data_IF_766603935208
#
_entry.id   IF_766603935208
#
_cell.length_a   1.000
_cell.length_b   1.000
_cell.length_c   1.000
_cell.angle_alpha   90.00
_cell.angle_beta   90.00
_cell.angle_gamma   90.00
#
_symmetry.space_group_name_H-M   'P 1'
#
loop_
_entity.id
_entity.type
_entity.pdbx_description
1 polymer ?
#
# COMPACT_ATOMS: atom_id res chain seq x y z
N UNK A 1 -26.51 -31.59 -6.45
CA UNK A 1 -27.03 -30.44 -7.44
C UNK A 1 -26.94 -29.02 -6.49
N UNK A 2 -26.67 -27.89 -7.10
CA UNK A 2 -26.83 -26.46 -6.65
C UNK A 2 -26.73 -25.24 -7.91
N UNK A 3 -27.60 -24.35 -7.38
CA UNK A 3 -28.47 -23.71 -7.94
C UNK A 3 -27.93 -22.30 -8.92
N UNK A 4 -26.16 -22.24 -8.86
CA UNK A 4 -25.83 -21.21 -9.10
C UNK A 4 -25.56 -20.51 -10.64
N UNK A 5 -26.37 -21.57 -11.70
CA UNK A 5 -26.19 -21.58 -13.04
C UNK A 5 -26.80 -20.62 -13.06
N UNK A 6 -26.74 -19.36 -12.77
CA UNK A 6 -27.34 -18.36 -14.11
C UNK A 6 -26.19 -16.93 -13.82
N UNK A 7 -26.44 -16.10 -14.93
CA UNK A 7 -24.89 -14.92 -15.12
C UNK A 7 -23.83 -15.24 -15.27
N UNK A 8 -23.60 -16.74 -16.16
CA UNK A 8 -22.54 -16.79 -16.81
C UNK A 8 -22.60 -17.23 -18.21
N UNK A 9 -22.39 -16.26 -19.17
CA UNK A 9 -23.20 -16.44 -20.73
C UNK A 9 -23.40 -15.62 -21.22
N UNK A 10 -23.52 -13.98 -21.17
CA UNK A 10 -24.05 -13.39 -22.11
C UNK A 10 -22.63 -12.81 -22.78
N UNK A 11 -21.98 -13.53 -23.84
CA UNK A 11 -20.97 -12.94 -24.77
C UNK A 11 -21.68 -12.94 -25.98
N UNK A 12 -21.62 -11.85 -26.75
CA UNK A 12 -21.51 -11.09 -27.84
C UNK A 12 -21.13 -9.80 -28.20
N UNK A 13 -20.16 -8.79 -28.20
CA UNK A 13 -19.69 -7.86 -28.50
C UNK A 13 -18.28 -7.31 -28.35
N UNK A 14 -17.68 -7.76 -29.61
CA UNK A 14 -16.24 -6.96 -30.00
C UNK A 14 -15.15 -6.85 -29.29
N UNK A 15 -14.14 -8.00 -29.88
CA UNK A 15 -13.13 -7.98 -28.78
C UNK A 15 -12.01 -6.90 -29.31
N UNK A 16 -11.61 -5.95 -28.47
CA UNK A 16 -10.75 -5.14 -28.44
C UNK A 16 -10.09 -5.21 -27.07
N UNK A 17 -8.79 -5.93 -27.45
CA UNK A 17 -7.53 -5.99 -26.40
C UNK A 17 -8.01 -6.43 -24.90
N UNK A 18 -7.59 -7.75 -24.27
CA UNK A 18 -6.44 -8.45 -23.68
C UNK A 18 -5.69 -8.44 -23.77
N UNK A 19 -5.11 -7.05 -23.44
CA UNK A 19 -3.59 -6.69 -23.09
C UNK A 19 -3.44 -6.74 -21.72
N UNK A 20 -2.67 -7.13 -20.92
CA UNK A 20 -1.95 -6.69 -20.07
C UNK A 20 -3.04 -6.68 -18.60
N UNK A 21 -3.22 -7.69 -18.11
CA UNK A 21 -2.25 -8.47 -16.88
C UNK A 21 -1.58 -7.16 -16.25
N UNK A 22 -2.02 -6.20 -15.52
CA UNK A 22 -1.58 -4.92 -14.91
C UNK A 22 0.15 -5.75 -14.17
N UNK A 23 0.72 -5.31 -14.90
CA UNK A 23 1.93 -6.12 -14.54
C UNK A 23 2.06 -6.10 -12.71
N UNK A 24 1.92 -7.51 -12.44
CA UNK A 24 2.94 -7.95 -11.04
C UNK A 24 4.31 -7.25 -11.20
N UNK A 25 4.19 -6.06 -11.00
CA UNK A 25 5.03 -4.90 -10.63
C UNK A 25 5.18 -6.09 -9.43
N UNK A 26 6.72 -7.08 -8.88
CA UNK A 26 6.79 -6.73 -6.96
C UNK A 26 6.70 -5.27 -6.46
N UNK A 27 5.35 -5.09 -6.41
CA UNK A 27 5.42 -4.08 -5.17
C UNK A 27 5.98 -4.71 -4.21
N UNK A 28 7.29 -4.34 -3.41
CA UNK A 28 7.37 -4.73 -2.70
C UNK A 28 6.44 -4.56 -1.08
N UNK A 29 5.92 -5.99 -0.48
CA UNK A 29 4.95 -6.63 0.02
C UNK A 29 4.52 -5.48 1.05
N UNK A 30 3.48 -4.55 0.14
CA UNK A 30 3.03 -3.44 0.79
C UNK A 30 2.11 -3.98 2.08
N UNK A 31 1.82 -2.87 2.79
CA UNK A 31 0.57 -2.84 3.98
C UNK A 31 -0.36 -3.35 3.23
N UNK A 32 -0.61 -3.11 1.93
CA UNK A 32 -2.21 -3.65 1.30
C UNK A 32 -3.49 -1.94 1.90
N UNK A 33 -2.43 -1.13 2.14
CA UNK A 33 -3.81 0.05 2.46
C UNK A 33 -2.81 1.44 1.91
N UNK A 34 -3.27 1.32 0.68
CA UNK A 34 -2.68 2.48 -0.44
C UNK A 34 -1.93 4.02 -0.19
N UNK A 35 -2.87 4.58 1.25
CA UNK A 35 -2.27 5.69 1.68
C UNK A 35 -0.98 5.11 2.74
N UNK A 36 -0.76 3.56 3.46
CA UNK A 36 0.47 4.50 4.50
C UNK A 36 1.46 3.10 3.64
N UNK A 37 1.09 2.55 2.09
CA UNK A 37 2.14 2.06 1.16
C UNK A 37 2.62 3.61 0.45
N UNK A 38 2.07 4.70 0.48
CA UNK A 38 2.34 5.63 -0.25
C UNK A 38 3.09 6.47 0.76
N UNK A 39 2.59 6.84 1.88
CA UNK A 39 3.39 6.96 3.04
C UNK A 39 5.01 6.71 3.52
N UNK A 40 4.87 5.05 3.26
CA UNK A 40 5.93 4.68 3.63
C UNK A 40 7.35 5.00 2.32
N UNK A 41 6.84 4.59 1.17
CA UNK A 41 7.58 4.98 0.32
C UNK A 41 8.11 6.47 0.03
N UNK A 42 7.48 7.43 0.63
CA UNK A 42 8.01 8.76 0.86
C UNK A 42 9.14 9.09 1.86
N UNK A 43 8.48 8.82 2.97
CA UNK A 43 9.31 8.41 4.46
C UNK A 43 10.97 7.56 3.64
N UNK A 44 11.13 6.47 3.10
CA UNK A 44 11.93 6.50 2.91
C UNK A 44 12.89 7.09 1.93
N UNK A 45 12.39 7.53 0.95
CA UNK A 45 12.55 8.13 -0.36
C UNK A 45 13.42 9.26 0.48
N UNK A 46 12.61 10.43 1.92
CA UNK A 46 13.42 11.28 2.28
C UNK A 46 14.44 11.35 3.20
N UNK A 47 14.23 9.78 3.76
CA UNK A 47 15.25 9.76 4.82
C UNK A 47 16.68 9.63 4.08
N UNK A 48 16.28 8.65 2.39
CA UNK A 48 17.50 8.12 1.58
C UNK A 48 18.07 9.14 1.34
N UNK A 49 17.35 10.56 1.01
CA UNK A 49 18.07 12.00 0.21
C UNK A 49 18.91 12.47 1.76
N UNK A 50 18.77 12.41 2.99
CA UNK A 50 19.49 12.57 4.30
C UNK A 50 20.47 12.26 4.51
N UNK A 51 20.75 11.16 4.15
CA UNK A 51 22.22 10.08 3.74
C UNK A 51 22.22 9.13 5.07
N UNK A 52 23.30 8.41 5.05
CA UNK A 52 23.30 7.13 5.44
C UNK A 52 22.74 7.22 7.03
N UNK A 53 23.33 8.22 7.59
CA UNK A 53 23.72 8.16 9.30
C UNK A 53 21.67 8.48 9.59
N UNK A 54 21.67 9.65 9.14
CA UNK A 54 19.80 9.67 9.39
C UNK A 54 18.93 8.76 9.08
N UNK A 55 19.30 7.83 8.01
CA UNK A 55 18.87 6.34 7.35
C UNK A 55 19.02 5.29 8.75
N UNK A 56 20.20 5.37 9.25
CA UNK A 56 20.30 4.27 10.44
C UNK A 56 20.21 4.52 11.25
N UNK A 57 19.84 5.77 11.68
CA UNK A 57 19.27 6.03 13.14
C UNK A 57 17.57 6.32 12.87
N UNK A 58 17.22 6.06 11.80
CA UNK A 58 15.76 6.24 11.73
C UNK A 58 14.91 5.05 11.19
N UNK A 59 15.81 4.04 10.87
CA UNK A 59 15.20 2.42 10.44
C UNK A 59 14.62 1.70 11.10
N UNK A 60 15.34 1.30 12.79
CA UNK A 60 14.54 0.84 13.62
C UNK A 60 13.15 1.16 13.96
N UNK A 61 12.85 2.29 14.48
CA UNK A 61 11.52 2.63 14.49
C UNK A 61 11.23 2.66 13.34
N UNK A 62 10.95 3.19 12.18
CA UNK A 62 10.69 2.72 10.96
C UNK A 62 9.79 1.64 10.80
N UNK A 63 11.25 0.60 11.23
CA UNK A 63 10.38 -0.75 10.63
C UNK A 63 9.47 -1.39 11.54
N UNK A 64 9.83 -0.81 13.59
CA UNK A 64 8.43 -1.33 14.05
C UNK A 64 7.04 -0.64 13.77
N UNK A 65 6.83 0.66 13.27
CA UNK A 65 5.95 1.01 12.49
C UNK A 65 5.44 0.42 11.47
N UNK A 66 6.40 0.11 10.84
CA UNK A 66 6.11 -0.98 9.38
C UNK A 66 5.16 -2.43 9.53
N UNK A 67 5.91 -2.82 10.77
CA UNK A 67 5.39 -4.10 11.37
C UNK A 67 4.23 -3.99 12.19
N UNK A 68 3.64 -2.49 12.65
CA UNK A 68 2.47 -2.62 13.73
C UNK A 68 1.44 -2.32 12.54
N UNK A 69 1.90 -1.52 11.31
CA UNK A 69 0.79 -1.68 10.01
C UNK A 69 0.50 -2.47 9.37
N UNK A 70 1.53 -3.71 9.54
CA UNK A 70 1.41 -4.90 8.82
C UNK A 70 -0.14 -5.85 10.00
N UNK A 71 0.30 -5.39 11.24
CA UNK A 71 -0.50 -6.44 12.10
C UNK A 71 -1.84 -5.96 12.32
N UNK A 72 -1.64 -4.45 12.13
CA UNK A 72 -3.49 -3.85 12.17
C UNK A 72 -4.10 -4.03 10.59
N UNK A 73 -3.24 -4.47 9.77
CA UNK A 73 -3.85 -4.31 8.10
C UNK A 73 -4.28 -6.03 7.88
N UNK A 74 -4.28 -6.84 9.19
CA UNK A 74 -4.37 -8.38 9.36
C UNK A 74 -6.24 -8.31 9.36
N UNK A 75 -6.86 -7.27 9.36
CA UNK A 75 -8.13 -6.95 9.68
C UNK A 75 -8.98 -5.81 8.79
N UNK A 76 -10.42 -6.17 8.31
CA UNK A 76 -10.49 -4.87 7.61
C UNK A 76 -11.03 -3.56 8.24
N UNK A 77 -11.79 -3.91 9.71
CA UNK A 77 -11.64 -2.66 10.35
C UNK A 77 -10.12 -1.81 10.91
N UNK A 78 -9.00 -2.98 10.43
CA UNK A 78 -7.52 -2.13 10.84
C UNK A 78 -6.92 -1.41 9.76
N UNK A 79 -6.96 -1.95 8.77
CA UNK A 79 -7.06 -1.34 7.50
C UNK A 79 -7.84 -0.22 7.17
N UNK A 80 -9.23 0.25 7.58
CA UNK A 80 -10.10 1.19 7.47
C UNK A 80 -9.21 2.56 8.55
N UNK A 81 -8.42 1.80 9.65
CA UNK A 81 -8.04 2.82 10.72
C UNK A 81 -6.74 3.38 10.03
N UNK A 82 -5.82 2.88 9.28
CA UNK A 82 -4.73 2.80 8.98
C UNK A 82 -4.59 3.82 7.80
N UNK A 83 -5.93 3.31 6.82
CA UNK A 83 -5.85 4.60 5.74
C UNK A 83 -6.03 6.30 6.29
N UNK A 84 -6.76 6.54 7.36
CA UNK A 84 -7.32 7.94 8.22
C UNK A 84 -5.67 7.93 9.16
N UNK A 85 -5.10 7.15 9.76
CA UNK A 85 -4.03 7.23 10.44
C UNK A 85 -2.19 7.33 9.53
N UNK A 86 -2.46 6.45 8.35
CA UNK A 86 -1.13 6.91 6.94
C UNK A 86 -1.47 8.51 6.33
N UNK A 87 -2.62 9.04 5.93
CA UNK A 87 -3.07 10.32 6.10
C UNK A 87 -2.62 11.14 6.75
N UNK A 88 -2.71 11.25 7.68
CA UNK A 88 -2.36 11.85 8.94
C UNK A 88 -0.69 11.82 8.75
N UNK A 89 -0.16 10.84 8.92
CA UNK A 89 1.26 10.93 8.55
C UNK A 89 1.45 11.23 7.67
N UNK A 90 1.11 11.46 6.40
CA UNK A 90 1.47 12.22 5.33
C UNK A 90 1.39 13.68 5.26
N UNK A 91 0.78 14.07 6.03
CA UNK A 91 0.05 15.42 6.36
C UNK A 91 1.67 15.87 7.09
N UNK A 92 2.01 14.76 8.44
CA UNK A 92 3.10 15.53 8.99
C UNK A 92 4.27 15.27 8.60
N UNK A 93 4.44 14.50 7.85
CA UNK A 93 5.49 14.63 7.01
C UNK A 93 6.31 15.53 6.03
N UNK A 94 5.16 16.09 5.43
CA UNK A 94 5.33 16.95 4.72
C UNK A 94 5.80 18.42 5.13
N UNK A 95 5.97 18.21 6.72
CA UNK A 95 7.16 19.43 7.40
C UNK A 95 8.33 19.27 7.26
N UNK A 96 8.82 18.04 7.47
CA UNK A 96 10.11 17.17 7.82
C UNK A 96 10.93 17.07 6.52
N UNK A 97 9.54 16.85 5.77
CA UNK A 97 10.17 15.97 4.33
C UNK A 97 9.66 16.40 3.37
N UNK A 98 10.01 17.31 2.52
CA UNK A 98 9.78 17.78 1.45
C UNK A 98 9.45 16.72 0.03
#
# INVERSE_FOLDING_TARGET
MNKKSLVCVLVLGAIAAVTACKKDEPAAPGIGVAECDAYITKYEACIGKMGAAAKSAAEPGFKAQRDAFKQAAGTPAGKAALSTQCKAAMDAIKATCP
#
